data_IF_744784897771
#
_entry.id   IF_744784897771
#
_cell.length_a   1.000
_cell.length_b   1.000
_cell.length_c   1.000
_cell.angle_alpha   90.00
_cell.angle_beta   90.00
_cell.angle_gamma   90.00
#
_symmetry.space_group_name_H-M   'P 1'
#
loop_
_entity.id
_entity.type
_entity.pdbx_description
1 polymer ?
#
# COMPACT_ATOMS: atom_id res chain seq x y z
N UNK A 1 23.81 -21.35 37.12
CA UNK A 1 23.06 -22.92 37.53
C UNK A 1 23.65 -23.53 36.02
N UNK A 2 24.90 -23.28 35.36
CA UNK A 2 26.34 -23.66 36.20
C UNK A 2 26.59 -25.13 35.98
N UNK A 3 26.90 -26.31 35.15
CA UNK A 3 27.73 -27.01 35.31
C UNK A 3 28.24 -27.27 33.14
N UNK A 4 29.76 -27.08 33.08
CA UNK A 4 30.73 -26.85 33.59
C UNK A 4 31.25 -28.45 34.23
N UNK A 5 31.51 -28.94 32.89
CA UNK A 5 32.24 -30.23 32.98
C UNK A 5 33.62 -30.59 32.15
N UNK A 6 34.60 -29.81 33.17
CA UNK A 6 36.21 -29.38 33.24
C UNK A 6 36.69 -30.73 34.12
N UNK A 7 37.14 -31.92 33.52
CA UNK A 7 37.67 -33.34 33.99
C UNK A 7 39.15 -32.81 33.48
N UNK A 8 39.40 -31.89 34.68
CA UNK A 8 41.32 -32.19 34.56
C UNK A 8 41.73 -33.30 35.21
N UNK A 9 41.71 -34.46 34.86
CA UNK A 9 42.77 -34.94 35.39
C UNK A 9 44.35 -34.56 34.87
N UNK A 10 45.46 -34.46 35.04
CA UNK A 10 46.84 -34.66 35.75
C UNK A 10 47.74 -35.56 35.40
N UNK A 11 48.30 -35.16 33.84
CA UNK A 11 49.53 -35.75 33.94
C UNK A 11 50.58 -34.62 33.35
N UNK A 12 51.65 -34.01 34.03
CA UNK A 12 52.43 -33.44 32.60
C UNK A 12 53.75 -34.19 32.38
N UNK A 13 53.13 -35.22 31.43
CA UNK A 13 54.12 -35.86 30.22
C UNK A 13 54.03 -34.63 29.18
N UNK A 14 55.33 -34.96 29.01
CA UNK A 14 55.34 -33.31 27.29
C UNK A 14 55.32 -34.73 26.04
N UNK A 15 54.21 -35.07 25.53
CA UNK A 15 53.80 -35.71 24.51
C UNK A 15 52.93 -34.35 23.59
N UNK A 16 53.35 -34.24 22.45
CA UNK A 16 52.31 -33.38 21.92
C UNK A 16 51.28 -34.02 21.11
N UNK A 17 50.52 -33.42 21.20
CA UNK A 17 49.05 -34.17 20.93
C UNK A 17 49.24 -32.97 19.14
N UNK A 18 49.59 -33.34 18.24
CA UNK A 18 49.51 -32.71 17.26
C UNK A 18 48.06 -32.84 16.98
N UNK A 19 47.18 -31.78 16.64
CA UNK A 19 45.98 -31.59 16.43
C UNK A 19 46.18 -31.87 15.08
N UNK A 20 45.46 -32.53 14.79
CA UNK A 20 45.03 -33.08 12.78
C UNK A 20 44.49 -32.60 12.73
N UNK A 21 45.47 -31.13 12.15
CA UNK A 21 44.35 -30.29 11.20
C UNK A 21 44.01 -30.88 10.08
N UNK A 22 42.31 -31.39 10.01
CA UNK A 22 42.04 -32.16 8.90
C UNK A 22 42.07 -30.55 7.77
N UNK A 23 42.45 -30.53 6.77
CA UNK A 23 42.82 -29.59 5.88
C UNK A 23 41.15 -29.71 5.10
N UNK A 24 40.44 -29.33 5.54
CA UNK A 24 39.16 -29.00 5.04
C UNK A 24 39.52 -27.58 3.94
N UNK A 25 39.37 -28.08 2.58
CA UNK A 25 40.05 -27.04 1.61
C UNK A 25 38.54 -26.08 1.50
N UNK A 26 38.34 -25.09 2.43
CA UNK A 26 37.50 -24.42 2.09
C UNK A 26 37.51 -23.40 0.92
N UNK A 27 36.83 -24.18 0.04
CA UNK A 27 36.63 -23.55 -1.14
C UNK A 27 35.54 -22.57 -1.34
N UNK A 28 36.44 -21.45 -0.73
CA UNK A 28 35.53 -19.74 -1.27
C UNK A 28 35.77 -19.55 -2.40
N UNK A 29 34.50 -18.49 -2.40
CA UNK A 29 33.94 -17.90 -3.55
C UNK A 29 35.22 -17.14 -4.05
N UNK A 30 35.06 -17.52 -5.94
CA UNK A 30 36.51 -16.47 -5.95
C UNK A 30 35.85 -14.96 -6.70
N UNK A 31 37.11 -13.88 -6.01
CA UNK A 31 36.31 -12.21 -6.19
C UNK A 31 35.85 -12.13 -7.81
N UNK A 32 36.39 -12.91 -8.30
CA UNK A 32 35.87 -12.62 -9.72
C UNK A 32 34.43 -13.13 -9.73
N UNK A 33 34.02 -14.60 -9.27
CA UNK A 33 32.71 -14.49 -9.39
C UNK A 33 31.71 -13.83 -8.86
N UNK A 34 32.03 -13.29 -7.60
CA UNK A 34 31.05 -12.20 -6.65
C UNK A 34 31.48 -10.77 -7.39
N UNK A 35 31.89 -10.42 -8.08
CA UNK A 35 31.74 -9.21 -9.29
C UNK A 35 31.24 -9.78 -9.94
N UNK A 36 31.36 -10.56 -11.33
CA UNK A 36 30.34 -11.01 -12.35
C UNK A 36 29.10 -10.59 -11.91
N UNK A 37 28.85 -11.55 -10.19
CA UNK A 37 27.17 -11.77 -10.08
C UNK A 37 26.65 -10.30 -9.73
N UNK A 38 27.53 -9.47 -8.80
CA UNK A 38 26.91 -7.96 -8.79
C UNK A 38 26.32 -7.45 -10.13
N UNK A 39 27.60 -7.53 -11.18
CA UNK A 39 26.90 -6.50 -12.02
C UNK A 39 25.75 -7.33 -12.80
N UNK A 40 25.76 -8.94 -12.58
CA UNK A 40 24.41 -9.50 -13.65
C UNK A 40 22.94 -8.50 -12.65
N UNK A 41 23.23 -8.71 -11.00
CA UNK A 41 22.17 -8.08 -10.21
C UNK A 41 21.88 -6.37 -10.27
N UNK A 42 22.97 -5.89 -10.80
CA UNK A 42 22.82 -4.63 -10.67
C UNK A 42 21.84 -4.04 -12.08
N UNK A 43 22.08 -4.65 -12.90
CA UNK A 43 21.03 -4.65 -14.11
C UNK A 43 19.60 -5.20 -13.63
N UNK A 44 19.87 -6.43 -13.21
CA UNK A 44 18.19 -6.85 -12.85
C UNK A 44 17.59 -5.76 -11.89
N UNK A 45 18.55 -5.79 -10.81
CA UNK A 45 17.46 -4.42 -10.07
C UNK A 45 17.55 -2.78 -10.33
N UNK A 46 17.71 -2.78 -11.17
CA UNK A 46 17.79 -1.47 -11.59
C UNK A 46 16.01 -1.50 -12.44
N UNK A 47 15.73 -2.58 -13.42
CA UNK A 47 14.22 -2.59 -13.92
C UNK A 47 12.97 -2.98 -12.37
N UNK A 48 13.67 -3.28 -11.94
CA UNK A 48 13.09 -4.15 -9.99
C UNK A 48 12.41 -3.01 -9.61
N UNK A 49 12.96 -2.04 -9.39
CA UNK A 49 13.12 -1.01 -8.64
C UNK A 49 11.98 0.04 -8.99
N UNK A 50 12.11 0.57 -10.48
CA UNK A 50 10.99 1.24 -11.09
C UNK A 50 9.31 0.54 -10.56
N UNK A 51 9.36 -0.69 -10.89
CA UNK A 51 8.00 -1.60 -10.82
C UNK A 51 7.95 -1.42 -9.25
N UNK A 52 8.67 -1.79 -8.66
CA UNK A 52 8.02 -1.69 -6.85
C UNK A 52 8.18 -0.74 -6.38
N UNK A 53 8.07 0.60 -7.07
CA UNK A 53 7.49 1.55 -6.33
C UNK A 53 6.35 1.99 -6.85
N UNK A 54 5.76 1.95 -8.37
CA UNK A 54 4.34 2.38 -8.56
C UNK A 54 3.61 1.05 -7.97
N UNK A 55 3.92 -0.30 -7.57
CA UNK A 55 3.56 -1.44 -6.74
C UNK A 55 3.08 -0.73 -5.48
N UNK A 56 4.33 0.16 -4.94
CA UNK A 56 4.15 0.58 -3.40
C UNK A 56 2.83 1.60 -3.53
N UNK A 57 2.85 2.62 -4.06
CA UNK A 57 1.97 3.44 -4.24
C UNK A 57 0.69 3.54 -4.66
N UNK A 58 0.98 1.84 -5.50
CA UNK A 58 -0.72 1.72 -5.64
C UNK A 58 -1.18 1.26 -4.27
N UNK A 59 -0.34 0.39 -3.71
CA UNK A 59 -0.73 -0.14 -2.36
C UNK A 59 -1.53 1.18 -1.22
N UNK A 60 -0.51 2.41 -1.56
CA UNK A 60 -1.60 3.34 -0.82
C UNK A 60 -2.54 4.09 -1.15
N UNK A 61 -2.60 4.19 -2.58
CA UNK A 61 -3.94 4.51 -3.11
C UNK A 61 -4.84 3.24 -2.72
N UNK A 62 -4.82 2.21 -2.58
CA UNK A 62 -5.85 0.93 -1.99
C UNK A 62 -6.34 1.39 -1.19
N UNK A 63 -5.61 1.92 -0.59
CA UNK A 63 -5.71 2.07 1.28
C UNK A 63 -7.45 2.99 1.44
N UNK A 64 -6.87 4.42 0.70
CA UNK A 64 -8.29 5.20 -0.11
C UNK A 64 -9.82 4.44 -0.17
N UNK A 65 -9.54 3.37 -0.88
CA UNK A 65 -10.75 2.47 -1.72
C UNK A 65 -11.50 1.66 -0.71
N UNK A 66 -10.01 1.01 0.54
CA UNK A 66 -10.90 0.29 1.80
C UNK A 66 -11.70 1.08 2.35
N UNK A 67 -11.46 2.45 2.57
CA UNK A 67 -11.33 3.44 3.33
C UNK A 67 -13.43 3.83 3.45
N UNK A 68 -13.57 4.09 2.28
CA UNK A 68 -15.10 4.77 1.12
C UNK A 68 -15.53 3.49 1.62
N UNK A 69 -15.28 2.21 1.78
CA UNK A 69 -16.55 1.13 1.89
C UNK A 69 -17.57 1.87 2.87
N UNK A 70 -17.50 1.95 4.18
CA UNK A 70 -18.45 3.04 4.83
C UNK A 70 -19.38 3.57 4.09
N UNK A 71 -18.50 4.75 3.81
CA UNK A 71 -19.08 5.60 3.24
C UNK A 71 -19.66 5.57 1.85
N UNK A 72 -19.89 4.52 1.55
CA UNK A 72 -20.41 4.22 0.01
C UNK A 72 -21.88 3.72 0.75
N UNK A 73 -21.52 2.65 1.92
CA UNK A 73 -23.05 2.62 2.42
C UNK A 73 -23.67 3.56 3.23
N UNK A 74 -23.28 4.42 3.62
CA UNK A 74 -24.29 6.01 5.02
C UNK A 74 -24.60 6.36 3.53
N UNK A 75 -23.52 6.27 2.04
CA UNK A 75 -24.64 7.40 0.73
C UNK A 75 -25.44 6.52 0.40
N UNK A 76 -25.59 5.03 0.22
CA UNK A 76 -26.56 4.81 -0.35
C UNK A 76 -27.80 4.24 0.56
N UNK A 77 -27.16 4.55 1.75
CA UNK A 77 -28.70 4.82 2.89
C UNK A 77 -29.40 6.19 2.87
N UNK A 78 -28.45 6.92 2.85
CA UNK A 78 -29.25 8.37 2.51
C UNK A 78 -30.02 8.68 1.26
N UNK A 79 -29.70 7.62 0.33
CA UNK A 79 -30.15 7.74 -1.15
C UNK A 79 -31.51 7.16 -0.95
N UNK A 80 -31.67 6.00 -0.77
CA UNK A 80 -32.36 5.31 0.22
C UNK A 80 -33.60 6.06 1.25
N UNK A 81 -33.21 6.39 1.57
CA UNK A 81 -33.94 7.26 3.13
C UNK A 81 -34.73 8.46 2.55
N UNK A 82 -34.11 9.25 1.84
CA UNK A 82 -34.83 10.32 1.31
C UNK A 82 -34.68 10.57 -0.47
N UNK A 83 -34.45 9.41 -0.84
CA UNK A 83 -34.52 9.22 -2.51
C UNK A 83 -33.49 10.31 -3.30
N UNK A 84 -32.96 10.88 -2.49
CA UNK A 84 -31.42 11.58 -3.44
C UNK A 84 -30.45 11.42 -2.72
N UNK A 85 -29.15 11.57 -3.32
CA UNK A 85 -27.52 11.78 -2.82
C UNK A 85 -27.61 12.59 -1.96
N UNK A 86 -27.01 12.06 -1.04
CA UNK A 86 -26.56 13.35 -0.02
C UNK A 86 -25.22 14.38 -0.73
N UNK A 87 -25.68 15.62 -0.73
CA UNK A 87 -24.75 16.47 -0.52
C UNK A 87 -23.62 17.09 -0.23
N UNK A 88 -23.43 16.64 0.92
CA UNK A 88 -22.03 16.47 2.21
C UNK A 88 -21.97 15.92 3.55
N UNK A 89 -20.67 15.10 3.83
CA UNK A 89 -21.05 14.26 4.47
C UNK A 89 -21.67 14.35 5.72
N UNK A 90 -22.88 15.78 5.86
CA UNK A 90 -23.27 15.35 6.80
C UNK A 90 -25.27 15.15 6.67
N UNK A 91 -25.17 15.47 5.18
CA UNK A 91 -26.40 14.89 4.77
C UNK A 91 -26.65 13.63 5.08
N UNK A 92 -25.93 12.92 5.01
CA UNK A 92 -25.67 11.34 4.99
C UNK A 92 -25.27 10.60 6.93
N UNK A 93 -25.37 11.76 7.36
CA UNK A 93 -24.75 11.57 8.59
C UNK A 93 -23.70 10.88 9.50
N UNK A 94 -22.38 11.53 8.32
CA UNK A 94 -21.49 11.16 8.05
C UNK A 94 -20.31 12.05 9.15
N UNK A 95 -19.59 12.41 9.52
CA UNK A 95 -18.48 13.36 10.28
C UNK A 95 -17.84 14.12 9.12
N UNK A 96 -17.42 15.22 9.18
CA UNK A 96 -16.97 16.12 8.34
C UNK A 96 -15.72 15.56 7.87
N UNK A 97 -15.31 15.47 6.72
CA UNK A 97 -14.62 15.30 5.52
C UNK A 97 -13.34 14.92 5.69
N UNK A 98 -12.97 16.45 6.55
CA UNK A 98 -11.52 16.59 7.39
C UNK A 98 -11.17 15.51 8.38
N UNK A 99 -12.15 14.91 8.85
CA UNK A 99 -12.12 13.78 9.87
C UNK A 99 -11.98 12.27 9.60
N UNK A 100 -12.45 12.08 8.26
CA UNK A 100 -12.44 10.69 7.85
C UNK A 100 -10.48 10.69 7.27
N UNK A 101 -10.03 9.84 8.12
CA UNK A 101 -8.23 9.92 8.00
C UNK A 101 -8.21 8.51 7.65
N UNK A 102 -6.97 8.74 6.77
CA UNK A 102 -5.86 7.03 6.80
C UNK A 102 -4.39 7.58 7.26
N UNK A 103 -3.70 6.89 6.83
CA UNK A 103 -2.26 6.87 6.92
C UNK A 103 -2.06 7.56 5.64
N UNK A 104 -2.34 7.10 4.57
CA UNK A 104 -2.05 8.01 3.18
C UNK A 104 -3.23 8.92 2.74
N UNK A 105 -4.44 8.79 3.13
CA UNK A 105 -5.76 9.82 2.95
C UNK A 105 -6.10 11.08 4.18
N UNK A 106 -6.02 12.15 3.35
CA UNK A 106 -6.48 13.42 3.98
C UNK A 106 -7.49 13.79 4.24
N UNK A 107 -8.66 13.57 3.78
CA UNK A 107 -10.38 13.58 3.70
C UNK A 107 -10.96 12.77 2.43
N UNK A 108 -12.09 12.48 3.28
CA UNK A 108 -12.97 11.61 2.23
C UNK A 108 -14.59 12.58 2.41
N UNK A 109 -14.58 13.05 1.06
CA UNK A 109 -15.63 13.81 1.23
C UNK A 109 -16.80 13.38 0.09
N UNK A 110 -18.54 13.39 0.40
CA UNK A 110 -19.47 13.40 -0.15
C UNK A 110 -20.32 14.40 -1.18
N UNK A 111 -21.01 14.21 -2.18
CA UNK A 111 -21.18 15.48 -3.02
C UNK A 111 -20.52 16.76 -3.22
N UNK A 112 -19.44 16.30 -4.06
CA UNK A 112 -17.87 17.36 -4.58
C UNK A 112 -18.48 17.85 -5.39
N UNK A 113 -18.35 19.18 -5.54
CA UNK A 113 -18.40 20.26 -6.86
C UNK A 113 -19.22 20.69 -7.39
N UNK A 114 -20.59 20.15 -7.57
CA UNK A 114 -21.16 20.47 -8.16
C UNK A 114 -23.15 21.09 -8.71
N UNK A 115 -23.21 21.52 -6.74
CA UNK A 115 -24.34 21.68 -6.87
C UNK A 115 -25.47 20.47 -6.59
N UNK A 116 -25.28 19.16 -7.35
CA UNK A 116 -25.86 17.87 -7.63
C UNK A 116 -25.50 17.15 -6.60
N UNK A 117 -26.69 16.42 -5.71
CA UNK A 117 -26.33 15.27 -5.12
C UNK A 117 -25.97 14.24 -6.13
N UNK A 118 -25.08 13.78 -6.45
CA UNK A 118 -24.87 13.07 -8.06
C UNK A 118 -23.90 11.66 -7.20
N UNK A 119 -24.44 11.35 -6.41
CA UNK A 119 -23.52 10.35 -5.25
C UNK A 119 -22.16 10.43 -5.60
N UNK A 120 -21.61 11.17 -5.63
CA UNK A 120 -20.15 11.66 -5.99
C UNK A 120 -19.48 11.22 -4.37
N UNK A 121 -18.40 10.49 -4.02
CA UNK A 121 -17.44 10.24 -3.78
C UNK A 121 -15.98 10.92 -3.71
N UNK A 122 -15.00 11.92 -3.14
CA UNK A 122 -14.07 12.33 -3.62
C UNK A 122 -13.04 12.07 -2.50
N UNK A 123 -11.83 11.28 -2.54
CA UNK A 123 -10.83 10.74 -2.02
C UNK A 123 -9.37 11.71 -1.92
N UNK A 124 -8.97 12.30 -1.01
CA UNK A 124 -7.61 13.20 -0.63
C UNK A 124 -6.69 12.60 0.04
N UNK A 125 -5.36 12.26 -1.49
CA UNK A 125 -4.37 12.04 -0.60
C UNK A 125 -3.24 12.95 0.08
N UNK A 126 -2.52 12.40 1.06
CA UNK A 126 -1.45 12.80 1.97
C UNK A 126 -0.15 11.35 1.85
N UNK A 127 0.85 12.47 2.33
CA UNK A 127 1.93 11.22 2.93
C UNK A 127 3.07 11.09 1.80
N UNK A 128 2.90 11.52 1.00
CA UNK A 128 3.85 10.44 -0.18
C UNK A 128 3.43 11.50 -1.57
N UNK A 129 5.04 12.43 -1.80
CA UNK A 129 4.57 13.32 -2.76
C UNK A 129 4.39 13.10 -4.30
N UNK A 130 4.34 11.71 -4.53
CA UNK A 130 3.29 10.93 -5.85
C UNK A 130 2.56 10.83 -5.98
N UNK A 131 1.86 11.16 -5.04
CA UNK A 131 -0.14 10.85 -4.53
C UNK A 131 -0.59 12.35 -3.82
N UNK A 132 0.43 13.17 -3.18
CA UNK A 132 -0.02 13.97 -2.29
C UNK A 132 -0.94 15.23 -3.59
N UNK A 133 -1.24 16.17 -3.26
CA UNK A 133 -2.22 17.11 -3.91
C UNK A 133 -3.72 15.89 -5.00
N UNK A 134 -3.38 14.66 -5.54
CA UNK A 134 -3.99 13.93 -6.24
C UNK A 134 -5.41 13.56 -5.37
N UNK A 135 -6.59 13.31 -5.73
CA UNK A 135 -7.67 12.76 -5.82
C UNK A 135 -8.23 11.65 -6.71
N UNK A 136 -9.01 10.99 -6.27
CA UNK A 136 -9.64 9.55 -6.64
C UNK A 136 -11.09 9.92 -6.39
N UNK A 137 -11.92 9.69 -6.95
CA UNK A 137 -13.64 9.83 -7.22
C UNK A 137 -13.76 8.67 -7.53
N UNK A 138 -14.97 8.62 -7.22
CA UNK A 138 -15.91 7.22 -7.12
C UNK A 138 -17.48 8.04 -7.24
N UNK A 139 -18.25 7.39 -8.63
CA UNK A 139 -19.68 7.72 -8.90
C UNK A 139 -20.34 6.55 -8.42
N UNK A 140 -21.74 7.01 -8.25
CA UNK A 140 -22.89 6.03 -7.93
C UNK A 140 -23.56 6.71 -9.37
N UNK A 141 -24.58 5.78 -9.88
CA UNK A 141 -25.37 5.65 -10.75
C UNK A 141 -26.54 4.68 -10.62
N UNK A 142 -27.53 5.20 -10.36
CA UNK A 142 -28.53 4.07 -10.02
C UNK A 142 -29.43 3.60 -11.44
N UNK A 143 -29.48 2.02 -11.52
CA UNK A 143 -29.98 1.85 -12.18
C UNK A 143 -30.47 0.43 -12.19
N UNK A 144 -32.69 0.83 -12.27
CA UNK A 144 -33.15 -0.13 -11.76
C UNK A 144 -33.38 -0.81 -10.91
N UNK A 145 -33.16 0.31 -9.39
CA UNK A 145 -33.36 0.05 -8.29
C UNK A 145 -32.02 -0.59 -7.80
N UNK A 146 -30.70 -0.61 -8.22
CA UNK A 146 -29.50 -0.94 -8.06
C UNK A 146 -28.74 0.32 -7.65
N UNK A 147 -27.63 0.36 -6.51
CA UNK A 147 -26.97 1.28 -7.21
C UNK A 147 -25.02 1.09 -7.65
N UNK A 148 -25.15 1.18 -8.21
CA UNK A 148 -23.65 0.97 -9.46
C UNK A 148 -22.73 2.34 -8.82
N UNK A 149 -21.66 1.62 -8.47
CA UNK A 149 -20.06 1.91 -7.89
C UNK A 149 -19.58 2.15 -8.95
N UNK A 150 -18.98 3.14 -9.71
CA UNK A 150 -17.78 3.13 -10.82
C UNK A 150 -16.71 4.14 -10.02
N UNK A 151 -15.44 3.99 -10.48
CA UNK A 151 -14.33 4.48 -9.73
C UNK A 151 -13.27 4.90 -10.79
N UNK A 152 -12.90 6.15 -11.04
CA UNK A 152 -11.51 6.75 -11.28
C UNK A 152 -12.17 7.21 -12.81
N UNK A 153 -13.27 7.16 -13.05
CA UNK A 153 -13.71 8.21 -13.88
C UNK A 153 -14.43 9.64 -13.52
N UNK A 154 -13.92 10.70 -14.37
CA UNK A 154 -14.60 12.05 -13.62
C UNK A 154 -15.82 12.33 -13.67
N UNK A 155 -16.91 12.18 -13.12
CA UNK A 155 -17.98 12.77 -13.35
C UNK A 155 -18.03 14.65 -12.17
N UNK A 156 -17.30 14.40 -11.24
CA UNK A 156 -17.23 15.42 -11.27
C UNK A 156 -16.03 16.37 -10.78
N UNK A 157 -15.48 16.75 -9.84
CA UNK A 157 -14.08 17.58 -9.31
C UNK A 157 -12.60 16.59 -10.54
N UNK A 158 -13.25 14.99 -10.31
CA UNK A 158 -12.40 14.37 -11.13
C UNK A 158 -11.93 13.81 -10.51
N UNK A 159 -10.87 12.66 -10.94
CA UNK A 159 -10.19 11.87 -10.35
C UNK A 159 -8.99 12.10 -11.26
N UNK A 160 -7.61 13.22 -10.49
CA UNK A 160 -6.72 13.15 -11.01
C UNK A 160 -5.18 12.47 -11.46
N UNK A 161 -5.75 11.63 -10.55
CA UNK A 161 -4.21 10.35 -9.86
C UNK A 161 -4.22 9.65 -11.52
N UNK A 162 -2.57 9.61 -11.62
CA UNK A 162 -1.97 9.13 -12.62
C UNK A 162 -2.91 7.21 -12.98
N UNK A 163 -3.26 7.01 -14.04
CA UNK A 163 -3.42 5.89 -14.15
C UNK A 163 -2.85 4.36 -13.64
N UNK A 164 -1.65 4.60 -13.85
CA UNK A 164 -0.47 3.75 -13.31
C UNK A 164 -0.63 3.48 -11.84
N UNK A 165 -0.72 4.61 -11.14
CA UNK A 165 -1.15 4.18 -9.43
C UNK A 165 -2.50 3.41 -9.05
N UNK A 166 -3.51 3.84 -9.95
CA UNK A 166 -4.86 3.60 -9.98
C UNK A 166 -5.15 1.85 -9.65
N UNK A 167 -5.35 1.42 -8.49
CA UNK A 167 -6.11 -0.12 -8.33
C UNK A 167 -6.80 -0.50 -9.65
N UNK A 168 -6.76 -1.65 -9.82
CA UNK A 168 -7.12 -2.47 -11.19
C UNK A 168 -8.96 -2.04 -11.32
N UNK A 169 -9.48 -2.00 -9.94
CA UNK A 169 -10.93 -1.87 -10.18
C UNK A 169 -11.20 -0.11 -10.14
N UNK A 170 -9.94 0.80 -10.18
CA UNK A 170 -10.46 1.86 -10.86
C UNK A 170 -9.81 2.65 -12.03
N UNK A 171 -9.26 1.27 -12.76
CA UNK A 171 -8.95 2.01 -14.07
C UNK A 171 -10.15 1.85 -14.72
N UNK A 172 -10.35 3.17 -15.75
CA UNK A 172 -11.49 3.24 -16.87
C UNK A 172 -11.37 2.48 -17.76
#
# INVERSE_FOLDING_TARGET
>A
MTRAWLLCLGTPKAGSCVHAKSNSRESGFTLIEVMLIIAILGVLMSIAIAAYQDYSIRAKVSEGVALIAGVKEAVSESLVASGNFPTSNADAGMVAANTILGTYVSSVGTGATDGGGDGLILITYRGDPNIDTHTLEFSATTTAGSIIWTCGTSRGTGTSMPARYLPSSCRP
#
